data_IF_783878380146
#
_entry.id   IF_783878380146
#
_cell.length_a   1.000
_cell.length_b   1.000
_cell.length_c   1.000
_cell.angle_alpha   90.00
_cell.angle_beta   90.00
_cell.angle_gamma   90.00
#
_symmetry.space_group_name_H-M   'P 1'
#
loop_
_entity.id
_entity.type
_entity.pdbx_description
1 polymer ?
#
# COMPACT_ATOMS: atom_id res chain seq x y z
N UNK A 1 18.77 22.86 -18.17
CA UNK A 1 17.54 22.74 -17.92
C UNK A 1 17.34 20.81 -17.55
N UNK A 2 17.47 20.35 -16.37
CA UNK A 2 18.02 18.78 -16.75
C UNK A 2 16.40 18.25 -17.32
N UNK A 3 16.17 17.58 -18.58
CA UNK A 3 14.96 16.88 -18.71
C UNK A 3 14.49 15.71 -17.34
N UNK A 4 13.81 16.01 -16.95
CA UNK A 4 13.08 14.93 -15.80
C UNK A 4 12.93 13.76 -16.96
N UNK A 5 13.62 12.95 -16.92
CA UNK A 5 13.21 11.53 -18.45
C UNK A 5 12.42 10.28 -16.75
N UNK A 6 11.12 10.59 -17.21
CA UNK A 6 10.95 9.87 -16.15
C UNK A 6 10.85 8.13 -16.30
N UNK A 7 11.43 7.50 -15.92
CA UNK A 7 12.05 6.23 -16.22
C UNK A 7 10.44 5.51 -15.46
N UNK A 8 8.79 5.26 -16.62
CA UNK A 8 8.30 4.34 -16.43
C UNK A 8 7.97 3.39 -16.50
N UNK A 9 9.09 2.46 -16.77
CA UNK A 9 9.67 1.17 -15.99
C UNK A 9 9.90 1.03 -14.70
N UNK A 10 10.63 1.96 -14.05
CA UNK A 10 10.71 2.05 -12.88
C UNK A 10 9.39 2.59 -12.11
N UNK A 11 8.67 3.79 -12.24
CA UNK A 11 7.52 3.82 -11.14
C UNK A 11 6.67 2.44 -11.43
N UNK A 12 6.58 1.45 -12.42
CA UNK A 12 5.82 0.81 -12.34
C UNK A 12 6.20 -0.58 -11.83
N UNK A 13 7.46 -0.59 -11.43
CA UNK A 13 8.22 -1.49 -10.55
C UNK A 13 7.86 -0.87 -9.09
N UNK A 14 7.98 0.05 -8.79
CA UNK A 14 7.61 0.73 -7.46
C UNK A 14 6.35 0.36 -7.15
N UNK A 15 5.30 0.59 -8.10
CA UNK A 15 3.67 0.36 -8.08
C UNK A 15 3.54 -0.43 -7.16
N UNK A 16 4.47 -1.73 -8.35
CA UNK A 16 4.18 -3.46 -8.03
C UNK A 16 4.76 -3.35 -6.69
N UNK A 17 5.62 -3.38 -6.77
CA UNK A 17 6.98 -3.56 -4.87
C UNK A 17 5.33 -2.73 -3.84
N UNK A 18 5.27 -1.84 -3.86
CA UNK A 18 3.86 -0.75 -3.25
C UNK A 18 2.57 -1.84 -3.18
N UNK A 19 2.58 -2.41 -3.57
CA UNK A 19 1.51 -3.18 -3.70
C UNK A 19 1.60 -4.18 -3.39
N UNK A 20 2.39 -5.10 -3.41
CA UNK A 20 2.95 -6.20 -2.79
C UNK A 20 3.17 -6.35 -1.48
N UNK A 21 3.69 -5.45 -0.59
CA UNK A 21 3.44 -4.77 0.60
C UNK A 21 2.42 -4.68 1.67
N UNK A 22 1.52 -4.17 0.42
CA UNK A 22 0.18 -3.38 0.74
C UNK A 22 -0.32 -4.97 0.97
N UNK A 23 -0.39 -5.97 0.33
CA UNK A 23 -0.65 -7.50 0.32
C UNK A 23 -0.05 -8.86 1.24
N UNK A 24 1.20 -8.13 1.80
CA UNK A 24 2.01 -8.89 2.89
C UNK A 24 1.23 -8.25 3.97
N UNK A 25 0.99 -6.92 3.97
CA UNK A 25 0.08 -6.40 5.65
C UNK A 25 -1.03 -7.61 5.37
N UNK A 26 -1.95 -7.18 4.59
CA UNK A 26 -3.15 -8.16 4.72
C UNK A 26 -3.53 -9.44 5.57
N UNK A 27 -1.95 -10.05 4.59
CA UNK A 27 -1.63 -11.52 5.15
C UNK A 27 -1.40 -11.38 6.34
N UNK A 28 -1.19 -10.57 6.96
CA UNK A 28 -0.47 -10.38 8.33
C UNK A 28 -1.44 -9.85 9.47
N UNK A 29 -3.07 -9.60 8.79
CA UNK A 29 -3.82 -8.81 9.36
C UNK A 29 -5.21 -10.40 9.18
N UNK A 30 -4.47 -10.96 8.57
CA UNK A 30 -5.60 -12.56 8.56
C UNK A 30 -4.79 -13.35 9.64
N UNK A 31 -3.93 -13.41 9.69
CA UNK A 31 -3.08 -14.40 10.88
C UNK A 31 -3.86 -14.02 12.06
N UNK A 32 -3.55 -12.01 11.99
CA UNK A 32 -3.76 -11.47 13.49
C UNK A 32 -4.87 -12.12 14.06
N UNK A 33 -6.32 -12.34 12.43
CA UNK A 33 -7.69 -12.51 12.98
C UNK A 33 -7.50 -14.23 13.57
N UNK A 34 -6.80 -14.56 12.96
CA UNK A 34 -6.75 -16.30 12.98
C UNK A 34 -6.09 -16.56 14.81
N UNK A 35 -5.19 -15.40 15.06
CA UNK A 35 -4.56 -15.71 16.45
C UNK A 35 -5.78 -14.61 17.18
N UNK A 36 -5.98 -15.67 18.20
CA UNK A 36 -7.02 -15.07 19.41
C UNK A 36 -6.07 -15.47 20.61
N UNK A 37 -6.65 -14.34 21.52
CA UNK A 37 -6.37 -14.95 23.12
C UNK A 37 -8.18 -15.15 23.74
N UNK A 38 -8.68 -15.85 23.96
CA UNK A 38 -9.53 -16.45 23.92
C UNK A 38 -9.85 -16.52 26.51
N UNK A 39 -10.83 -15.06 26.00
CA UNK A 39 -11.49 -15.36 27.55
C UNK A 39 -11.00 -16.45 29.02
N UNK A 40 -10.72 -16.50 29.48
CA UNK A 40 -10.85 -18.13 30.47
C UNK A 40 -9.32 -18.48 30.48
N UNK A 41 -8.51 -18.18 29.19
CA UNK A 41 -7.24 -19.23 28.64
C UNK A 41 -6.45 -18.69 29.93
N UNK A 42 -6.47 -17.87 30.64
CA UNK A 42 -5.19 -17.48 31.47
C UNK A 42 -5.40 -18.06 32.85
N UNK A 43 -6.71 -18.77 32.59
CA UNK A 43 -7.60 -19.33 33.91
C UNK A 43 -7.32 -18.43 35.45
N UNK A 44 -7.26 -18.94 36.50
CA UNK A 44 -6.85 -18.22 37.80
C UNK A 44 -6.13 -17.54 38.31
N UNK A 45 -5.46 -17.03 37.47
CA UNK A 45 -4.50 -16.00 37.55
C UNK A 45 -5.08 -14.70 38.21
N UNK A 46 -4.27 -14.18 39.33
CA UNK A 46 -4.97 -13.18 40.00
C UNK A 46 -4.88 -11.78 39.39
N UNK A 47 -4.63 -11.39 38.08
CA UNK A 47 -4.43 -10.66 37.09
C UNK A 47 -4.82 -10.99 36.18
N UNK A 48 -5.30 -11.90 35.48
CA UNK A 48 -5.94 -12.48 34.63
C UNK A 48 -6.74 -11.46 33.67
N UNK A 49 -7.22 -10.85 34.65
CA UNK A 49 -8.81 -9.82 33.82
C UNK A 49 -7.89 -8.21 33.15
N UNK A 50 -6.67 -8.03 34.31
CA UNK A 50 -6.06 -6.90 33.55
C UNK A 50 -4.81 -7.26 32.21
N UNK A 51 -4.57 -8.62 32.16
CA UNK A 51 -3.65 -9.19 31.43
C UNK A 51 -4.01 -9.30 30.22
N UNK A 52 -5.70 -9.49 30.04
CA UNK A 52 -6.68 -10.18 28.89
C UNK A 52 -7.16 -8.81 28.50
N UNK A 53 -7.14 -7.40 29.38
CA UNK A 53 -7.24 -6.09 28.76
C UNK A 53 -6.75 -5.48 28.08
N UNK A 54 -5.16 -5.38 28.55
CA UNK A 54 -4.05 -5.24 27.80
C UNK A 54 -4.07 -5.74 26.77
N UNK A 55 -4.41 -7.18 26.74
CA UNK A 55 -4.11 -7.97 25.66
C UNK A 55 -5.05 -7.34 24.50
N UNK A 56 -6.02 -7.58 24.68
CA UNK A 56 -7.33 -6.88 23.85
C UNK A 56 -6.63 -5.44 23.30
N UNK A 57 -6.70 -4.42 24.26
CA UNK A 57 -6.48 -2.94 23.75
C UNK A 57 -5.00 -2.98 22.95
N UNK A 58 -3.99 -4.06 22.87
CA UNK A 58 -2.66 -4.08 22.30
C UNK A 58 -3.27 -4.61 20.58
N UNK A 59 -4.09 -5.89 21.53
CA UNK A 59 -4.40 -6.49 19.69
C UNK A 59 -5.17 -5.71 18.88
N UNK A 60 -6.84 -4.97 19.28
CA UNK A 60 -6.78 -3.94 18.40
C UNK A 60 -6.14 -2.94 17.98
N UNK A 61 -4.87 -2.08 18.78
CA UNK A 61 -4.33 -1.45 18.34
C UNK A 61 -3.48 -1.65 17.26
N UNK A 62 -3.10 -2.99 17.08
CA UNK A 62 -2.24 -3.76 15.97
C UNK A 62 -2.93 -3.50 14.91
N UNK A 63 -4.49 -4.08 14.95
CA UNK A 63 -5.49 -4.22 13.69
C UNK A 63 -5.45 -2.90 13.49
N UNK A 64 -5.29 -1.73 13.69
CA UNK A 64 -5.64 -0.39 13.52
C UNK A 64 -4.33 -0.02 12.57
N UNK A 65 -3.08 -0.18 13.28
CA UNK A 65 -1.93 -0.21 12.36
C UNK A 65 -2.09 -0.61 11.11
N UNK A 66 -2.28 -2.19 11.43
CA UNK A 66 -1.79 -3.14 10.12
C UNK A 66 -2.78 -2.30 8.84
N UNK A 67 -4.34 -2.15 9.38
CA UNK A 67 -4.81 -1.91 8.14
C UNK A 67 -4.41 -0.27 7.92
N UNK A 68 -3.94 0.31 8.30
CA UNK A 68 -3.75 1.80 8.12
C UNK A 68 -1.91 1.94 7.19
N UNK A 69 -1.41 0.88 7.46
CA UNK A 69 -0.03 0.47 6.77
C UNK A 69 -0.61 -0.29 5.31
N UNK A 70 -1.55 -0.96 4.94
CA UNK A 70 -2.06 -1.64 4.08
C UNK A 70 -2.93 -0.26 3.16
N UNK A 71 -3.19 0.64 3.79
CA UNK A 71 -3.77 1.69 3.12
C UNK A 71 -3.02 3.14 2.31
N UNK A 72 -1.94 3.01 2.99
CA UNK A 72 -1.15 3.99 2.56
C UNK A 72 -0.06 3.07 1.83
N UNK A 73 0.42 1.89 1.55
CA UNK A 73 1.09 1.34 0.44
C UNK A 73 0.21 1.36 -0.82
N UNK A 74 -1.10 0.77 -0.31
CA UNK A 74 -1.92 0.78 -1.76
C UNK A 74 -2.22 1.84 -2.17
N UNK A 75 -2.73 2.90 -1.54
CA UNK A 75 -2.34 4.57 -1.58
C UNK A 75 -1.34 5.05 -2.73
N UNK A 76 0.43 4.44 -2.34
CA UNK A 76 1.29 4.89 -2.62
C UNK A 76 1.48 4.47 -4.21
N UNK A 77 1.14 3.29 -3.98
CA UNK A 77 1.06 1.91 -5.67
C UNK A 77 0.10 2.71 -6.95
N UNK A 78 -1.08 3.14 -5.89
CA UNK A 78 -2.33 3.48 -6.88
C UNK A 78 -1.34 5.37 -7.40
N UNK A 79 -1.02 6.19 -6.98
CA UNK A 79 -0.19 7.41 -6.96
C UNK A 79 0.84 6.86 -8.35
N UNK A 80 1.46 6.10 -8.02
CA UNK A 80 3.00 5.61 -8.99
C UNK A 80 2.52 5.34 -10.22
N UNK A 81 0.86 4.41 -10.57
CA UNK A 81 0.05 4.24 -11.78
C UNK A 81 0.15 5.14 -11.88
N UNK A 82 -0.59 5.79 -11.30
CA UNK A 82 -1.74 7.51 -12.04
C UNK A 82 -0.55 8.38 -12.71
N UNK A 83 0.81 8.35 -11.86
CA UNK A 83 2.01 9.37 -12.34
C UNK A 83 2.40 8.51 -13.78
N UNK A 84 2.62 7.48 -13.46
CA UNK A 84 3.26 6.71 -14.99
C UNK A 84 2.25 6.69 -16.22
N UNK A 85 0.81 6.78 -16.02
CA UNK A 85 -0.22 6.70 -16.88
C UNK A 85 -0.11 8.40 -17.39
N UNK A 86 -0.05 9.51 -16.69
CA UNK A 86 -0.21 10.99 -16.63
C UNK A 86 1.02 10.82 -17.62
N UNK A 87 1.94 10.38 -17.43
CA UNK A 87 3.63 10.66 -18.15
C UNK A 87 3.31 10.08 -19.48
N UNK A 88 2.78 8.89 -19.74
CA UNK A 88 2.55 8.28 -21.04
C UNK A 88 1.42 8.87 -21.63
N UNK A 89 0.78 9.08 -21.54
CA UNK A 89 -0.70 10.18 -22.06
C UNK A 89 0.43 11.41 -22.47
N UNK A 90 1.07 12.34 -22.03
CA UNK A 90 1.18 13.34 -22.09
C UNK A 90 2.18 13.28 -23.59
N UNK A 91 3.78 11.88 -23.69
CA UNK A 91 4.18 11.49 -24.59
C UNK A 91 3.46 11.25 -25.81
N UNK A 92 2.53 10.46 -25.51
CA UNK A 92 1.79 10.31 -27.17
C UNK A 92 0.74 11.67 -27.30
N UNK A 93 0.73 12.51 -26.47
CA UNK A 93 0.37 13.85 -27.27
C UNK A 93 1.40 14.41 -27.97
N UNK A 94 2.52 14.82 -27.46
CA UNK A 94 3.63 15.52 -28.10
C UNK A 94 4.08 14.34 -29.65
N UNK A 95 3.66 13.49 -29.28
CA UNK A 95 4.01 12.63 -30.77
C UNK A 95 3.10 12.68 -31.25
N UNK A 96 2.03 12.76 -30.93
CA UNK A 96 0.98 12.98 -32.01
C UNK A 96 1.14 14.66 -32.89
N UNK A 97 1.50 15.30 -31.88
CA UNK A 97 1.59 16.95 -32.52
C UNK A 97 2.75 17.19 -33.16
N UNK A 98 3.69 16.69 -33.16
CA UNK A 98 4.94 16.72 -33.64
C UNK A 98 4.42 16.17 -35.03
N UNK A 99 3.91 14.27 -35.94
CA UNK A 99 3.62 13.58 -36.63
C UNK A 99 2.84 14.36 -37.04
N UNK A 100 2.03 15.46 -36.36
CA UNK A 100 0.47 16.40 -37.45
C UNK A 100 1.69 17.51 -38.14
N UNK A 101 1.80 18.22 -37.01
CA UNK A 101 3.18 19.34 -37.82
C UNK A 101 4.66 18.78 -39.33
N UNK A 102 4.71 17.36 -38.97
CA UNK A 102 5.66 17.05 -40.45
C UNK A 102 4.92 16.62 -41.25
N UNK A 103 3.62 16.33 -41.20
CA UNK A 103 2.43 16.24 -42.10
C UNK A 103 2.26 17.49 -43.16
N UNK A 104 2.03 18.66 -41.96
CA UNK A 104 2.10 19.95 -43.05
C UNK A 104 2.99 20.85 -43.22
N UNK A 105 4.47 19.96 -43.48
CA UNK A 105 5.76 20.43 -44.11
C UNK A 105 5.72 19.55 -45.37
#
# INVERSE_FOLDING_TARGET
>A
MTQVRVELDALRRAASEHQAIADSYAAVESQRLAADLPRGSLGKLPQADEVQAAFDARYQGLGEALAALQEIYRNIGDGLVATADGYATGDDSVSALLTQLQARL
#
